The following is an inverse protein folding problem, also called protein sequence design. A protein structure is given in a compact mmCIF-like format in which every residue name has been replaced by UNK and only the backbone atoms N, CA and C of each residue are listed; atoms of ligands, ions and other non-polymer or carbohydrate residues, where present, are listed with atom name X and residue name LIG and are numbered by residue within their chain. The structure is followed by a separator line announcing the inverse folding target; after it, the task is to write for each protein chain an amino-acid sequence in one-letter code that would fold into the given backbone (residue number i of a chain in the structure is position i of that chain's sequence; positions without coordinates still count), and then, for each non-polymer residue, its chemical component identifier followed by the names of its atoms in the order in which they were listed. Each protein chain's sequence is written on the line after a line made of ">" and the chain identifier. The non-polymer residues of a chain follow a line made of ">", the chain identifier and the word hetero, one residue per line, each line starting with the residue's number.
data_IF_176637681121
#
_entry.id   IF_176637681121
#
_cell.length_a   1.000
_cell.length_b   1.000
_cell.length_c   1.000
_cell.angle_alpha   90.00
_cell.angle_beta   90.00
_cell.angle_gamma   90.00
#
_symmetry.space_group_name_H-M   'P 1'
#
loop_
_entity.id
_entity.type
_entity.pdbx_description
1 polymer ?
#
# COMPACT_ATOMS: atom_id res chain seq x y z
N UNK A 1 -23.16 2.82 5.04
CA UNK A 1 -23.00 2.41 4.22
C UNK A 1 -22.06 3.46 2.79
N UNK A 2 -21.60 2.31 1.88
CA UNK A 2 -20.26 2.75 0.86
C UNK A 2 -21.30 3.88 -0.13
N UNK A 3 -22.27 3.81 -0.41
CA UNK A 3 -23.23 5.04 -1.06
C UNK A 3 -23.03 5.84 -0.26
N UNK A 4 -23.26 6.10 1.15
CA UNK A 4 -23.84 7.25 1.86
C UNK A 4 -22.08 7.97 2.38
N UNK A 5 -21.43 7.25 2.42
CA UNK A 5 -19.63 7.55 3.01
C UNK A 5 -19.17 8.53 1.17
N UNK A 6 -19.67 7.71 0.06
CA UNK A 6 -19.07 8.36 -1.23
C UNK A 6 -20.27 9.61 -1.15
N UNK A 7 -21.48 9.61 -0.76
CA UNK A 7 -22.29 11.50 -0.92
C UNK A 7 -21.45 12.30 -0.17
N UNK A 8 -21.17 11.65 1.34
CA UNK A 8 -20.68 12.56 1.81
C UNK A 8 -19.08 12.93 1.35
N UNK A 9 -18.05 11.65 1.03
CA UNK A 9 -16.88 12.57 0.44
C UNK A 9 -16.84 13.72 -0.83
N UNK A 10 -17.36 13.33 -1.57
CA UNK A 10 -18.01 14.81 -2.69
C UNK A 10 -18.83 15.58 -2.36
N UNK A 11 -19.77 15.56 -1.04
CA UNK A 11 -20.00 17.52 -0.82
C UNK A 11 -18.71 17.89 0.17
N UNK A 12 -18.10 16.84 1.04
CA UNK A 12 -16.94 17.84 1.76
C UNK A 12 -15.91 17.99 1.08
N UNK A 13 -15.41 17.34 -0.01
CA UNK A 13 -14.71 18.36 -1.07
C UNK A 13 -14.75 19.08 -1.51
N UNK A 14 -16.06 19.83 -1.96
CA UNK A 14 -17.01 21.22 -2.53
C UNK A 14 -16.64 21.64 -1.36
N UNK A 15 -17.21 21.35 0.11
CA UNK A 15 -16.81 22.43 1.17
C UNK A 15 -15.76 23.05 1.80
N UNK A 16 -14.81 21.92 1.50
CA UNK A 16 -13.50 22.01 2.20
C UNK A 16 -12.40 21.72 0.68
N UNK A 17 -12.18 22.73 -0.12
CA UNK A 17 -11.60 22.57 -1.04
C UNK A 17 -10.01 22.64 -1.20
N UNK A 18 -9.43 23.41 0.37
CA UNK A 18 -8.11 23.49 0.14
C UNK A 18 -7.44 22.56 1.09
N UNK A 19 -8.59 21.87 1.57
CA UNK A 19 -8.60 20.30 2.51
C UNK A 19 -8.09 18.78 1.95
N UNK A 20 -7.79 18.32 2.38
CA UNK A 20 -7.05 17.14 1.71
C UNK A 20 -8.66 16.14 2.35
N UNK A 21 -9.21 16.34 1.27
CA UNK A 21 -10.59 15.04 1.80
C UNK A 21 -10.14 13.78 1.14
N UNK A 22 -10.35 12.62 1.81
CA UNK A 22 -9.75 11.36 1.55
C UNK A 22 -11.41 10.33 2.04
N UNK A 23 -10.94 9.00 1.48
CA UNK A 23 -12.12 8.27 1.24
C UNK A 23 -11.84 6.48 1.73
N UNK A 24 -12.20 6.25 2.68
CA UNK A 24 -11.54 5.12 3.16
C UNK A 24 -12.65 3.64 3.59
N UNK A 25 -13.20 3.16 2.50
CA UNK A 25 -14.49 1.99 2.53
C UNK A 25 -14.01 0.79 2.18
N UNK A 26 -14.50 -0.24 2.97
CA UNK A 26 -14.37 -1.43 2.33
C UNK A 26 -13.64 -1.82 0.85
N UNK A 27 -13.06 -2.22 0.37
CA UNK A 27 -12.19 -2.51 -1.04
C UNK A 27 -12.69 -3.46 -1.32
N UNK A 28 -13.75 -4.68 -0.70
CA UNK A 28 -14.36 -5.67 -1.43
C UNK A 28 -15.65 -5.44 -1.83
N UNK A 29 -15.84 -5.37 -3.35
CA UNK A 29 -16.84 -5.59 -3.94
C UNK A 29 -18.25 -6.91 -4.07
N UNK A 30 -17.45 -7.93 -3.63
CA UNK A 30 -17.87 -8.98 -3.24
C UNK A 30 -16.95 -9.95 -2.07
N UNK A 31 -17.68 -10.25 -1.24
CA UNK A 31 -17.14 -11.16 -0.41
C UNK A 31 -17.95 -12.08 -0.16
N UNK A 32 -17.80 -13.67 -0.19
CA UNK A 32 -17.90 -14.67 0.38
C UNK A 32 -17.26 -15.53 1.28
N UNK A 33 -17.54 -15.80 2.25
CA UNK A 33 -16.79 -16.45 3.63
C UNK A 33 -16.92 -17.82 3.20
N UNK A 34 -15.48 -19.05 3.57
CA UNK A 34 -15.73 -20.42 3.29
C UNK A 34 -17.26 -20.87 4.38
N UNK A 35 -17.58 -21.98 3.80
CA UNK A 35 -18.89 -22.37 4.20
C UNK A 35 -18.69 -24.24 4.03
N UNK A 36 -19.03 -24.86 5.86
CA UNK A 36 -18.95 -26.35 5.56
C UNK A 36 -20.83 -26.17 5.64
N UNK A 37 -21.03 -27.16 4.82
CA UNK A 37 -22.73 -27.61 4.64
C UNK A 37 -22.42 -29.18 5.12
N UNK A 38 -22.75 -29.21 6.13
CA UNK A 38 -22.49 -31.04 7.25
C UNK A 38 -23.47 -31.92 6.25
N UNK A 39 -25.34 -31.31 5.93
CA UNK A 39 -26.01 -32.17 5.42
C UNK A 39 -25.83 -32.32 4.19
N UNK A 40 -25.08 -32.02 3.47
CA UNK A 40 -24.86 -32.03 1.55
C UNK A 40 -23.02 -32.81 1.76
N UNK A 41 -22.54 -32.49 2.54
CA UNK A 41 -20.88 -32.82 2.65
C UNK A 41 -20.26 -31.98 1.41
N UNK A 42 -20.53 -30.73 1.51
CA UNK A 42 -20.39 -29.20 0.56
C UNK A 42 -19.73 -28.53 1.23
N UNK A 43 -18.51 -28.32 0.97
CA UNK A 43 -17.04 -27.10 1.19
C UNK A 43 -17.63 -26.22 0.31
N UNK A 44 -18.03 -24.54 0.32
CA UNK A 44 -17.36 -23.33 -0.34
C UNK A 44 -16.56 -22.87 -0.06
N UNK A 45 -16.22 -22.67 -1.13
CA UNK A 45 -14.67 -22.07 -1.01
C UNK A 45 -15.32 -20.67 -0.64
N UNK A 46 -14.33 -19.84 -0.06
CA UNK A 46 -13.97 -18.04 -0.09
C UNK A 46 -13.82 -17.87 -1.65
N UNK A 47 -14.39 -16.57 -1.65
CA UNK A 47 -14.66 -16.11 -3.00
C UNK A 47 -14.33 -14.32 -2.39
N UNK A 48 -13.60 -13.73 -2.99
CA UNK A 48 -13.56 -12.24 -2.74
C UNK A 48 -13.25 -11.73 -3.84
N UNK A 49 -13.80 -10.64 -4.76
CA UNK A 49 -13.16 -9.41 -5.50
C UNK A 49 -13.16 -8.27 -4.98
N UNK A 50 -11.64 -7.54 -5.05
CA UNK A 50 -11.41 -6.32 -4.66
C UNK A 50 -11.20 -5.24 -5.73
N UNK A 51 -11.62 -4.42 -5.36
CA UNK A 51 -12.13 -2.84 -6.29
C UNK A 51 -10.51 -2.07 -6.13
N UNK A 52 -9.77 -2.24 -7.43
CA UNK A 52 -8.40 -1.69 -7.44
C UNK A 52 -8.67 -0.13 -7.11
N UNK A 53 -9.44 0.61 -7.22
CA UNK A 53 -9.81 2.02 -7.44
C UNK A 53 -9.88 2.19 -5.86
N UNK A 54 -11.04 1.45 -5.27
CA UNK A 54 -10.95 1.39 -3.89
C UNK A 54 -9.81 1.73 -2.86
N UNK A 55 -8.89 0.44 -3.30
CA UNK A 55 -7.78 0.02 -2.73
C UNK A 55 -6.79 1.48 -3.16
N UNK A 56 -6.89 1.93 -4.07
CA UNK A 56 -6.11 3.03 -4.33
C UNK A 56 -6.62 4.05 -3.27
N UNK A 57 -7.19 4.78 -3.44
CA UNK A 57 -8.40 5.77 -2.40
C UNK A 57 -7.54 5.10 -0.82
N UNK A 58 -7.80 3.86 -0.41
CA UNK A 58 -7.39 3.77 0.94
C UNK A 58 -5.61 3.91 0.95
N UNK A 59 -5.33 3.57 0.55
CA UNK A 59 -3.64 3.89 0.33
C UNK A 59 -2.99 5.86 0.18
N UNK A 60 -4.10 6.40 -0.45
CA UNK A 60 -4.12 8.07 -0.69
C UNK A 60 -4.57 8.43 0.85
N UNK A 61 -5.57 7.47 1.16
CA UNK A 61 -5.89 8.08 2.33
C UNK A 61 -5.06 7.74 4.04
N UNK A 62 -4.37 6.77 3.54
CA UNK A 62 -3.41 6.24 4.67
C UNK A 62 -2.01 7.61 4.98
N UNK A 63 -1.51 7.35 3.17
CA UNK A 63 -0.76 8.33 2.93
C UNK A 63 -0.44 9.59 3.44
N UNK A 64 -1.91 10.13 2.91
CA UNK A 64 -1.58 11.07 3.48
C UNK A 64 -1.85 12.27 4.93
N UNK A 65 -2.54 11.18 5.68
CA UNK A 65 -2.60 11.28 7.55
C UNK A 65 -0.96 11.66 7.50
N UNK A 66 -0.23 11.13 7.16
CA UNK A 66 1.55 11.26 7.54
C UNK A 66 1.90 12.58 6.84
N UNK A 67 1.26 13.21 5.63
CA UNK A 67 1.89 14.24 4.90
C UNK A 67 1.17 15.04 5.20
N UNK A 68 0.07 15.52 5.52
CA UNK A 68 -0.31 16.71 5.80
C UNK A 68 -1.38 16.38 7.33
N UNK A 69 -1.82 17.96 7.62
CA UNK A 69 -2.47 18.45 8.65
C UNK A 69 -3.65 18.64 8.94
N UNK A 70 -3.55 18.84 7.63
CA UNK A 70 -5.33 19.06 7.15
C UNK A 70 -6.20 18.32 6.30
N UNK A 71 -6.13 16.86 6.97
CA UNK A 71 -7.46 15.92 6.57
C UNK A 71 -8.25 15.50 7.01
N UNK A 72 -9.34 15.42 6.01
CA UNK A 72 -10.90 14.83 6.79
C UNK A 72 -10.65 13.53 5.80
N UNK A 73 -10.88 12.24 6.65
CA UNK A 73 -11.36 11.11 6.44
C UNK A 73 -12.57 10.68 6.62
N UNK A 74 -13.40 10.50 5.14
CA UNK A 74 -14.98 9.76 5.05
C UNK A 74 -14.61 8.49 5.23
N UNK A 75 -14.79 7.36 5.94
CA UNK A 75 -15.35 6.07 6.45
C UNK A 75 -15.96 5.17 6.75
N UNK A 76 -15.85 4.01 6.35
CA UNK A 76 -17.14 3.35 6.39
C UNK A 76 -16.87 2.55 8.06
N UNK A 77 -17.53 1.74 8.73
CA UNK A 77 -17.18 1.09 9.98
C UNK A 77 -15.79 -0.28 9.52
N UNK A 78 -15.80 -0.52 8.42
CA UNK A 78 -14.20 -0.98 7.91
C UNK A 78 -12.94 -0.66 8.11
N UNK A 79 -13.14 0.32 8.74
CA UNK A 79 -11.72 1.45 8.58
C UNK A 79 -11.44 0.99 10.47
N UNK A 80 -11.85 -0.07 11.35
CA UNK A 80 -12.20 -0.14 12.56
C UNK A 80 -11.04 -1.55 12.94
N UNK A 81 -11.41 -2.47 11.61
CA UNK A 81 -11.22 -3.80 11.47
C UNK A 81 -9.88 -3.85 10.16
N UNK A 82 -8.88 -4.93 10.39
CA UNK A 82 -8.21 -5.59 9.53
C UNK A 82 -6.96 -4.16 8.96
N UNK A 83 -6.72 -3.30 9.96
CA UNK A 83 -5.66 -2.35 9.85
C UNK A 83 -4.31 -3.10 10.84
N UNK A 84 -3.07 -2.67 9.67
CA UNK A 84 -1.88 -3.38 10.56
C UNK A 84 -1.72 -2.23 11.68
N UNK A 85 -0.70 -2.46 12.46
CA UNK A 85 -0.29 -1.19 13.24
C UNK A 85 0.46 0.18 13.04
N UNK A 86 -0.23 1.04 12.93
CA UNK A 86 0.51 2.44 12.07
C UNK A 86 1.72 2.82 12.59
N UNK A 87 2.24 2.72 14.07
CA UNK A 87 3.82 2.93 14.21
C UNK A 87 4.83 1.55 13.14
N UNK A 88 4.26 0.76 12.54
CA UNK A 88 4.87 -0.51 12.16
C UNK A 88 4.86 0.20 10.55
N UNK A 89 3.77 0.93 10.23
CA UNK A 89 3.14 1.65 8.65
C UNK A 89 4.15 2.96 8.60
N UNK A 90 4.32 3.68 9.74
CA UNK A 90 5.16 4.67 10.13
C UNK A 90 7.24 4.21 9.76
N UNK A 91 7.14 3.08 10.13
CA UNK A 91 8.07 2.80 10.51
C UNK A 91 8.73 1.80 9.06
N UNK A 92 8.19 1.39 8.43
CA UNK A 92 8.34 0.95 7.11
C UNK A 92 8.45 1.80 5.56
N UNK A 93 8.38 3.23 6.12
CA UNK A 93 8.57 4.03 4.89
C UNK A 93 10.08 4.17 4.87
N UNK A 94 10.28 4.23 3.14
CA UNK A 94 11.35 4.57 2.43
C UNK A 94 11.26 6.49 1.82
N UNK A 95 12.66 7.00 2.82
CA UNK A 95 12.73 8.66 1.95
C UNK A 95 14.45 8.62 1.21
N UNK A 96 13.08 8.75 -0.08
CA UNK A 96 14.49 9.32 -0.67
C UNK A 96 14.41 11.07 -0.83
N UNK A 97 15.80 11.44 -1.00
CA UNK A 97 16.76 12.71 -1.20
C UNK A 97 17.50 12.89 -2.41
N UNK A 98 17.37 14.15 -2.83
CA UNK A 98 18.66 14.66 -3.90
C UNK A 98 19.64 14.63 -3.32
N UNK A 99 21.03 13.99 -3.57
CA UNK A 99 22.18 14.20 -3.29
C UNK A 99 22.63 13.22 -1.54
N UNK A 100 21.51 12.70 -1.45
CA UNK A 100 21.44 11.16 -0.27
C UNK A 100 22.19 10.11 -1.37
N UNK A 101 23.73 9.73 -0.49
CA UNK A 101 24.25 8.48 -0.78
C UNK A 101 23.85 7.03 -0.68
N UNK A 102 23.23 6.60 -1.40
CA UNK A 102 22.31 5.21 -1.33
C UNK A 102 22.61 4.29 -3.16
N UNK A 103 23.22 2.89 -2.47
CA UNK A 103 23.19 2.08 -3.42
C UNK A 103 22.04 2.43 -4.20
N UNK A 104 21.89 1.86 -5.58
CA UNK A 104 20.31 1.48 -6.21
C UNK A 104 20.01 0.07 -5.49
N UNK A 105 21.13 -0.81 -5.39
CA UNK A 105 20.88 -1.79 -4.74
C UNK A 105 20.30 -2.23 -3.33
N UNK A 106 20.32 -1.06 -3.07
CA UNK A 106 19.76 -0.74 -1.25
C UNK A 106 18.49 -0.64 -1.25
N UNK A 107 18.14 1.19 -2.09
CA UNK A 107 16.55 1.24 -2.60
C UNK A 107 15.72 0.22 -3.04
N UNK A 108 16.98 -1.20 -3.97
CA UNK A 108 15.91 -2.09 -4.40
C UNK A 108 15.13 -3.07 -3.27
N UNK A 109 15.91 -3.61 -2.28
CA UNK A 109 15.77 -4.11 -0.99
C UNK A 109 14.81 -3.38 -0.52
N UNK A 110 14.77 -2.02 -0.12
CA UNK A 110 14.10 -1.47 0.76
C UNK A 110 12.75 -1.48 0.21
N UNK A 111 12.27 -1.57 -1.18
CA UNK A 111 11.23 -1.51 -2.17
C UNK A 111 10.62 -2.68 -2.12
N UNK A 112 11.01 -3.88 -1.57
CA UNK A 112 10.70 -5.11 -1.49
C UNK A 112 10.01 -5.35 0.02
N UNK A 113 11.30 -5.11 0.63
CA UNK A 113 10.64 -4.87 2.47
C UNK A 113 9.43 -4.49 2.48
N UNK A 114 8.95 -3.03 1.50
CA UNK A 114 7.98 -2.38 2.09
C UNK A 114 6.85 -2.91 1.24
N UNK A 115 6.66 -3.92 0.41
CA UNK A 115 5.87 -4.89 -0.25
C UNK A 115 5.49 -4.51 -1.48
N UNK A 116 6.37 -3.90 -2.30
CA UNK A 116 6.85 -3.40 -3.70
C UNK A 116 7.35 -4.80 -4.48
N UNK A 117 6.33 -4.91 -5.53
CA UNK A 117 7.39 -6.36 -5.90
C UNK A 117 7.82 -5.81 -7.88
N UNK A 118 8.65 -6.48 -7.77
CA UNK A 118 9.49 -5.82 -9.21
C UNK A 118 8.41 -6.45 -10.52
N UNK A 119 8.27 -5.09 -11.95
CA UNK A 119 7.57 -5.75 -12.47
C UNK A 119 8.05 -4.72 -13.71
N UNK A 120 9.24 -5.24 -14.86
CA UNK A 120 9.46 -4.88 -15.61
C UNK A 120 8.48 -4.58 -17.12
N UNK A 121 7.56 -5.54 -17.05
CA UNK A 121 6.53 -5.49 -18.52
C UNK A 121 5.78 -4.31 -17.61
N UNK A 122 4.58 -4.86 -16.73
CA UNK A 122 3.30 -4.89 -16.38
C UNK A 122 3.49 -4.08 -15.33
N UNK A 123 3.99 -2.39 -16.20
CA UNK A 123 4.14 -1.65 -14.08
C UNK A 123 2.63 -0.61 -13.72
N UNK A 124 2.31 -1.45 -12.93
CA UNK A 124 0.95 -0.78 -11.88
C UNK A 124 1.31 -0.33 -10.69
N UNK A 125 0.25 0.20 -10.19
CA UNK A 125 0.43 0.58 -8.53
C UNK A 125 1.01 -0.46 -7.91
N UNK A 126 2.25 -0.38 -6.57
CA UNK A 126 3.13 -0.82 -5.78
C UNK A 126 3.42 -2.06 -6.59
N UNK A 127 3.90 -1.70 -8.10
CA UNK A 127 5.23 -2.34 -8.43
C UNK A 127 6.33 -1.15 -8.69
N UNK A 128 7.57 -1.94 -9.01
CA UNK A 128 9.13 -0.68 -9.55
C UNK A 128 9.47 -1.49 -10.74
N UNK A 129 10.18 -0.72 -11.28
CA UNK A 129 11.33 -1.37 -12.59
C UNK A 129 12.08 -0.86 -12.46
N UNK A 130 13.35 -0.90 -13.28
CA UNK A 130 14.43 -0.70 -13.39
C UNK A 130 15.15 -0.83 -14.80
N UNK A 131 15.72 0.19 -15.09
CA UNK A 131 16.16 0.76 -16.24
C UNK A 131 17.93 1.62 -16.08
N UNK A 132 18.82 0.76 -16.30
CA UNK A 132 19.96 1.02 -16.00
C UNK A 132 20.04 1.95 -14.56
N UNK A 133 20.69 2.74 -14.74
CA UNK A 133 20.79 3.70 -13.25
C UNK A 133 19.57 4.54 -12.88
N UNK A 134 18.10 3.90 -13.69
CA UNK A 134 17.16 4.78 -13.26
C UNK A 134 16.27 3.62 -12.28
N UNK A 135 15.44 4.07 -11.30
CA UNK A 135 14.42 3.34 -10.55
C UNK A 135 13.19 3.94 -10.94
N UNK A 136 11.98 3.48 -11.49
CA UNK A 136 10.94 4.01 -11.65
C UNK A 136 9.75 3.30 -10.42
N UNK A 137 9.09 4.38 -9.79
CA UNK A 137 8.30 3.13 -8.17
C UNK A 137 6.88 4.07 -8.82
N UNK A 138 5.81 2.80 -8.88
CA UNK A 138 4.51 3.74 -8.97
C UNK A 138 3.86 3.30 -7.49
N UNK A 139 3.65 4.66 -6.94
CA UNK A 139 3.16 4.82 -5.87
C UNK A 139 1.53 3.77 -5.36
N UNK A 140 1.68 2.76 -4.58
CA UNK A 140 -0.14 2.45 -4.19
C UNK A 140 -1.27 3.25 -4.18
N UNK A 141 -0.85 4.59 -3.45
CA UNK A 141 -1.61 5.52 -3.32
C UNK A 141 -2.09 6.94 -5.00
N UNK A 142 -1.13 5.96 -5.43
CA UNK A 142 -1.36 7.24 -6.92
C UNK A 142 -2.03 6.72 -7.99
N UNK A 143 -2.68 7.25 -9.25
CA UNK A 143 -3.63 6.68 -10.32
C UNK A 143 -2.62 6.65 -11.47
N UNK A 144 -2.05 7.77 -11.80
CA UNK A 144 -1.28 8.17 -13.09
C UNK A 144 -0.03 8.63 -13.05
N UNK A 145 0.21 8.43 -11.67
CA UNK A 145 1.65 9.15 -11.86
C UNK A 145 2.95 8.37 -10.85
N UNK A 146 3.93 7.70 -11.41
CA UNK A 146 4.91 7.36 -10.82
C UNK A 146 6.35 8.11 -10.53
N UNK A 147 7.10 7.89 -9.69
CA UNK A 147 8.51 8.26 -9.39
C UNK A 147 9.44 8.08 -9.58
N UNK A 148 10.04 8.71 -10.74
CA UNK A 148 11.51 8.54 -11.21
C UNK A 148 12.89 8.57 -9.97
N UNK A 149 13.19 7.92 -9.63
CA UNK A 149 14.73 8.19 -9.15
C UNK A 149 15.99 7.97 -9.85
N UNK A 150 16.49 8.80 -10.45
CA UNK A 150 17.84 8.98 -10.87
C UNK A 150 19.16 8.68 -10.60
N UNK A 151 20.15 7.30 -10.47
CA UNK A 151 21.51 7.45 -9.98
C UNK A 151 22.20 8.30 -10.78
N UNK A 152 23.36 8.44 -9.75
CA UNK A 152 24.76 8.60 -10.85
C UNK A 152 25.86 8.21 -9.31
N UNK A 153 26.10 6.78 -9.89
CA UNK A 153 26.90 5.84 -9.18
C UNK A 153 26.01 5.59 -7.98
N UNK A 154 26.68 5.67 -6.72
CA UNK A 154 25.43 5.45 -5.57
C UNK A 154 25.35 6.83 -5.04
N UNK A 155 25.19 7.68 -6.00
CA UNK A 155 24.12 8.94 -5.17
C UNK A 155 22.74 9.00 -5.94
N UNK A 156 21.91 9.20 -5.19
CA UNK A 156 20.52 9.97 -5.82
C UNK A 156 20.79 11.50 -6.56
N UNK A 157 20.92 11.49 -7.98
CA UNK A 157 21.43 13.11 -9.06
C UNK A 157 19.28 13.57 -8.95
N UNK A 158 18.65 12.87 -9.33
CA UNK A 158 17.53 13.22 -9.53
C UNK A 158 16.36 12.45 -8.97
N UNK A 159 14.76 13.30 -8.67
CA UNK A 159 13.54 12.80 -8.12
C UNK A 159 12.81 13.55 -9.15
N UNK A 160 11.82 12.74 -9.75
CA UNK A 160 10.49 13.43 -10.83
C UNK A 160 9.54 12.78 -10.42
N UNK A 161 8.50 13.60 -11.00
CA UNK A 161 7.03 13.06 -10.38
C UNK A 161 6.85 12.94 -12.56
N UNK A 162 6.44 11.65 -12.66
CA UNK A 162 6.29 11.28 -14.17
C UNK A 162 4.67 10.70 -14.34
N UNK A 163 4.28 10.79 -15.46
CA UNK A 163 3.03 9.98 -15.71
C UNK A 163 3.43 9.29 -16.36
N UNK A 164 2.99 8.02 -15.91
CA UNK A 164 3.31 6.99 -15.98
C UNK A 164 3.13 6.17 -17.74
N UNK A 165 2.32 6.61 -18.41
CA UNK A 165 1.74 6.29 -19.65
C UNK A 165 2.34 7.06 -20.47
N UNK A 166 2.43 8.40 -20.81
CA UNK A 166 3.38 9.46 -21.28
C UNK A 166 5.05 9.60 -21.21
N UNK A 167 5.22 9.10 -19.82
CA UNK A 167 6.54 9.50 -19.41
C UNK A 167 6.77 10.78 -19.11
N UNK A 168 5.68 11.58 -19.15
CA UNK A 168 6.35 13.35 -19.03
C UNK A 168 6.26 13.36 -18.14
N UNK A 169 7.57 14.47 -17.51
CA UNK A 169 8.11 15.13 -16.45
C UNK A 169 6.69 15.58 -15.98
N UNK A 170 5.97 15.85 -14.85
CA UNK A 170 5.16 16.44 -14.29
C UNK A 170 5.50 17.40 -13.16
N UNK A 171 7.04 16.84 -12.68
CA UNK A 171 7.89 17.77 -11.66
C UNK A 171 8.93 17.90 -10.99
N UNK A 172 9.79 18.47 -11.11
CA UNK A 172 11.05 17.89 -10.00
C UNK A 172 11.15 17.68 -8.62
N UNK A 173 11.27 16.97 -8.17
CA UNK A 173 11.38 16.92 -6.41
C UNK A 173 12.53 16.96 -6.02
N UNK A 174 12.73 17.59 -4.70
CA UNK A 174 14.30 17.52 -3.81
C UNK A 174 14.45 16.34 -3.09
N UNK A 175 13.07 15.71 -2.80
CA UNK A 175 12.88 14.78 -1.37
C UNK A 175 11.25 13.87 -2.04
N UNK A 176 11.39 12.83 -2.25
CA UNK A 176 10.12 11.90 -1.84
C UNK A 176 10.16 10.98 -0.83
N UNK A 177 8.77 10.64 -0.07
CA UNK A 177 8.20 9.57 0.65
C UNK A 177 7.64 8.83 0.21
N UNK A 178 8.06 7.21 0.22
CA UNK A 178 7.88 6.30 -0.32
C UNK A 178 6.76 5.28 0.62
N UNK A 179 5.43 5.17 0.60
CA UNK A 179 4.39 4.47 1.61
C UNK A 179 4.74 2.93 1.33
N UNK A 180 4.59 1.69 2.23
CA UNK A 180 4.30 0.70 1.75
C UNK A 180 3.18 0.36 0.85
N UNK A 181 3.18 -0.40 0.10
CA UNK A 181 2.03 -0.71 -1.32
C UNK A 181 0.83 -1.67 -0.52
N UNK A 182 1.46 -2.31 0.92
CA UNK A 182 0.27 -3.29 1.50
C UNK A 182 0.19 -2.48 2.60
N UNK A 183 -1.39 -2.19 3.61
CA UNK A 183 -1.59 -1.84 4.72
C UNK A 183 -0.97 -3.02 5.52
N UNK A 184 -0.89 -4.57 5.53
CA UNK A 184 -0.33 -5.51 6.18
C UNK A 184 1.19 -5.57 6.38
N UNK A 185 1.83 -4.60 6.44
CA UNK A 185 3.15 -5.03 6.66
C UNK A 185 3.51 -4.95 7.80
N UNK A 186 4.57 -6.35 8.41
CA UNK A 186 5.66 -6.38 9.45
C UNK A 186 6.94 -6.79 9.46
N UNK A 187 7.76 -6.50 9.85
CA UNK A 187 9.14 -6.66 10.12
C UNK A 187 9.68 -8.32 10.16
N UNK A 188 10.81 -7.96 9.53
CA UNK A 188 11.12 -10.11 9.35
C UNK A 188 11.48 -10.39 10.70
N UNK A 189 12.07 -9.96 11.80
CA UNK A 189 11.75 -10.05 12.93
C UNK A 189 10.74 -10.47 13.55
N UNK A 190 9.35 -9.52 13.57
CA UNK A 190 7.89 -9.95 14.28
C UNK A 190 8.00 -11.12 13.57
N UNK A 191 8.06 -11.24 11.85
CA UNK A 191 7.48 -12.64 11.30
C UNK A 191 7.95 -13.48 11.55
N UNK A 192 9.57 -13.57 11.77
CA UNK A 192 9.94 -15.05 12.77
C UNK A 192 9.17 -15.48 13.83
N UNK A 193 9.18 -14.44 15.05
CA UNK A 193 8.32 -14.37 16.59
C UNK A 193 6.84 -15.24 15.98
N UNK A 194 6.41 -14.66 15.32
CA UNK A 194 4.66 -15.30 14.50
C UNK A 194 5.06 -16.20 14.01
N UNK A 195 5.64 -17.03 13.30
CA UNK A 195 5.89 -18.45 12.73
C UNK A 195 6.32 -19.65 14.23
N UNK A 196 7.27 -19.10 15.13
CA UNK A 196 7.81 -20.16 16.15
C UNK A 196 6.06 -20.05 17.45
N UNK A 197 5.32 -19.16 17.09
CA UNK A 197 4.61 -19.13 18.08
C UNK A 197 3.28 -20.36 17.39
N UNK A 198 2.84 -19.72 16.14
CA UNK A 198 1.92 -20.81 14.97
C UNK A 198 2.41 -21.67 15.13
N UNK A 199 3.66 -22.37 15.02
CA UNK A 199 4.53 -23.87 14.84
C UNK A 199 3.73 -24.24 16.50
N UNK A 200 4.39 -24.00 17.63
CA UNK A 200 3.84 -24.32 19.05
C UNK A 200 2.26 -24.49 19.26
N UNK A 201 1.92 -23.29 18.86
CA UNK A 201 -0.15 -23.18 18.91
C UNK A 201 -0.73 -24.59 18.08
N UNK A 202 -0.11 -24.58 16.91
CA UNK A 202 -0.06 -26.13 16.15
C UNK A 202 -0.34 -27.28 16.52
N UNK A 203 1.39 -27.29 17.16
CA UNK A 203 1.42 -28.78 17.90
C UNK A 203 0.82 -29.08 18.95
N UNK A 204 0.42 -28.13 20.07
CA UNK A 204 -0.92 -28.04 21.13
C UNK A 204 -2.01 -28.28 19.92
N UNK A 205 -3.05 -27.97 19.44
CA UNK A 205 -3.86 -28.40 18.87
C UNK A 205 -4.07 -29.84 18.34
N UNK A 206 -2.89 -30.01 17.60
CA UNK A 206 -2.75 -31.51 16.84
C UNK A 206 -3.42 -32.18 18.55
N UNK A 207 -2.53 -32.05 19.35
CA UNK A 207 -2.79 -33.32 20.61
C UNK A 207 -3.82 -33.35 21.06
N UNK A 208 -5.11 -31.92 21.17
CA UNK A 208 -6.20 -31.78 21.96
C UNK A 208 -7.17 -32.83 20.63
N UNK A 209 -7.13 -32.49 19.42
CA UNK A 209 -7.65 -33.15 18.05
C UNK A 209 -7.55 -34.53 17.82
N UNK A 210 -6.21 -35.28 18.30
CA UNK A 210 -6.00 -36.35 18.52
C UNK A 210 -6.44 -37.70 19.82
#
# INVERSE_FOLDING_TARGET
>A
NKTLAGQLYSEFKEFFPENRVEYFVSYYDYYQPEAYVPSTDTFIEKDASINDEIDQLRHSATSSLFERDDVIIIASVSCIYGLGNPEEYKNLVVSVRVGMEMERSELLRKLVDVQYSRNDIDFQRGTFRVRGDVVEIFPASREEMCIRVEFFGDEIDRIREVNYLTGEVIREREHFTIFPASHFVTREEKMKVAIERIEKELEERLKELR
#
